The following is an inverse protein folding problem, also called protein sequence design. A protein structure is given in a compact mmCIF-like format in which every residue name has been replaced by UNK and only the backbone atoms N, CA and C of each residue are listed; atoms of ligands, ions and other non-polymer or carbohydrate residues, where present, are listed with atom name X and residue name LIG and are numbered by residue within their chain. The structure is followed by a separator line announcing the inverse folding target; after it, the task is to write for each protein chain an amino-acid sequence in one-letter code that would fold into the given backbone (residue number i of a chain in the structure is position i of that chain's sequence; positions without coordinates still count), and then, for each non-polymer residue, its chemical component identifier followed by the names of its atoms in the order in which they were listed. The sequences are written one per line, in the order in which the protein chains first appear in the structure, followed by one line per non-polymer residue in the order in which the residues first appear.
data_IF_087240089320
#
_entry.id   IF_087240089320
#
_cell.length_a   1.000
_cell.length_b   1.000
_cell.length_c   1.000
_cell.angle_alpha   90.00
_cell.angle_beta   90.00
_cell.angle_gamma   90.00
#
_symmetry.space_group_name_H-M   'P 1'
#
loop_
_entity.id
_entity.type
_entity.pdbx_description
1 polymer ?
#
# COMPACT_ATOMS: atom_id res chain seq x y z
N UNK A 1 1.23 -42.41 35.74
CA UNK A 1 0.37 -43.05 35.04
C UNK A 1 0.01 -42.22 34.08
N UNK A 2 0.19 -41.80 33.11
CA UNK A 2 -0.47 -41.30 31.85
C UNK A 2 -0.97 -42.00 31.32
N UNK A 3 -2.62 -41.37 31.14
CA UNK A 3 -3.45 -41.92 29.99
C UNK A 3 -3.53 -41.88 29.00
N UNK A 4 -2.93 -41.64 27.55
CA UNK A 4 -3.01 -41.79 26.73
C UNK A 4 -4.89 -41.76 25.75
N UNK A 5 -5.25 -41.16 25.66
CA UNK A 5 -6.65 -41.35 25.01
C UNK A 5 -6.33 -40.98 23.61
N UNK A 6 -6.31 -42.01 22.75
CA UNK A 6 -6.94 -41.31 21.48
C UNK A 6 -7.88 -41.49 21.21
N UNK A 7 -8.06 -40.22 20.52
CA UNK A 7 -9.75 -39.96 19.91
C UNK A 7 -9.36 -39.86 18.27
N UNK A 8 -10.61 -40.50 17.91
CA UNK A 8 -10.73 -40.52 16.26
C UNK A 8 -10.90 -39.64 15.67
N UNK A 9 -10.20 -40.11 14.15
CA UNK A 9 -9.90 -39.11 12.87
C UNK A 9 -11.70 -38.94 12.44
N UNK A 10 -12.43 -37.66 12.27
CA UNK A 10 -13.06 -37.97 11.59
C UNK A 10 -14.39 -36.73 12.37
N UNK A 11 -13.64 -35.54 12.27
CA UNK A 11 -14.17 -33.97 12.30
C UNK A 11 -13.69 -33.61 11.15
N UNK A 12 -14.88 -33.43 10.28
CA UNK A 12 -15.06 -32.26 9.39
C UNK A 12 -14.76 -30.91 9.92
N UNK A 13 -13.75 -30.18 10.05
CA UNK A 13 -14.40 -28.61 10.51
C UNK A 13 -14.61 -28.27 9.21
N UNK A 14 -15.83 -28.25 9.05
CA UNK A 14 -16.47 -26.91 8.53
C UNK A 14 -16.41 -25.30 9.13
N UNK A 15 -15.47 -24.91 8.71
CA UNK A 15 -15.02 -23.31 9.09
C UNK A 15 -16.52 -22.60 8.88
N UNK A 16 -17.04 -22.19 9.59
CA UNK A 16 -18.05 -21.16 9.55
C UNK A 16 -17.90 -19.88 10.19
N UNK A 17 -17.47 -18.99 9.69
CA UNK A 17 -16.74 -17.90 9.63
C UNK A 17 -18.09 -17.47 10.69
N UNK A 18 -17.73 -16.85 11.77
CA UNK A 18 -18.98 -16.41 12.33
C UNK A 18 -18.47 -15.04 11.92
N UNK A 19 -19.84 -14.16 11.42
CA UNK A 19 -20.14 -13.08 10.98
C UNK A 19 -19.63 -11.71 12.53
N UNK A 20 -18.60 -10.55 12.33
CA UNK A 20 -18.48 -9.76 13.34
C UNK A 20 -20.00 -9.42 13.86
N UNK A 21 -19.89 -9.45 15.33
CA UNK A 21 -20.91 -9.11 16.17
C UNK A 21 -21.84 -7.73 15.40
N UNK A 22 -23.06 -8.12 15.01
CA UNK A 22 -24.24 -7.06 14.69
C UNK A 22 -23.88 -6.14 15.74
N UNK A 23 -23.66 -5.06 15.16
CA UNK A 23 -23.71 -3.64 15.91
C UNK A 23 -25.32 -3.48 16.15
N UNK A 24 -25.64 -2.85 17.50
CA UNK A 24 -27.01 -2.91 18.08
C UNK A 24 -27.60 -1.82 16.78
N UNK A 25 -28.41 -1.98 16.38
CA UNK A 25 -29.40 -1.26 15.67
C UNK A 25 -30.58 -0.12 16.56
N UNK A 26 -29.67 0.80 16.79
CA UNK A 26 -30.07 2.39 17.33
C UNK A 26 -29.53 3.21 16.85
N UNK A 27 -29.84 3.66 15.49
CA UNK A 27 -29.82 5.32 15.05
C UNK A 27 -30.86 5.22 14.57
N UNK A 28 -31.99 6.19 15.31
CA UNK A 28 -32.76 6.74 14.55
C UNK A 28 -32.09 7.98 14.13
N UNK A 29 -32.04 7.95 12.57
CA UNK A 29 -30.98 8.80 11.82
C UNK A 29 -32.31 9.87 12.01
N UNK A 30 -31.75 11.22 11.74
CA UNK A 30 -32.52 12.47 11.68
C UNK A 30 -32.88 12.55 10.21
N UNK A 31 -34.01 12.41 10.02
CA UNK A 31 -34.09 12.48 8.48
C UNK A 31 -33.91 13.57 7.52
N UNK A 32 -33.16 13.67 7.07
CA UNK A 32 -32.48 15.33 6.16
C UNK A 32 -31.38 14.90 5.66
N UNK A 33 -30.54 13.55 5.39
CA UNK A 33 -29.78 13.56 4.25
C UNK A 33 -30.48 12.58 3.09
N UNK A 34 -30.48 12.54 1.98
CA UNK A 34 -30.52 12.17 0.48
C UNK A 34 -29.09 11.97 0.83
N UNK A 35 -28.89 10.14 0.75
CA UNK A 35 -28.26 9.00 0.45
C UNK A 35 -27.93 9.77 -0.52
N UNK A 36 -26.24 9.66 -0.99
CA UNK A 36 -25.89 9.99 -2.55
C UNK A 36 -25.97 8.79 -3.14
N UNK A 37 -26.38 8.31 -4.48
CA UNK A 37 -26.26 7.08 -4.96
C UNK A 37 -25.28 7.17 -6.03
N UNK A 38 -24.54 8.21 -5.97
CA UNK A 38 -23.37 8.37 -6.65
C UNK A 38 -21.86 9.21 -6.77
N UNK A 39 -20.58 8.61 -6.78
CA UNK A 39 -19.72 9.83 -6.03
C UNK A 39 -18.56 10.25 -6.90
N UNK A 40 -18.72 10.92 -8.05
CA UNK A 40 -17.91 11.43 -8.66
C UNK A 40 -16.81 12.07 -8.36
N UNK A 41 -15.81 11.72 -8.83
CA UNK A 41 -14.12 12.51 -8.19
C UNK A 41 -13.13 12.59 -9.27
N UNK A 42 -12.34 13.60 -9.45
CA UNK A 42 -11.57 13.45 -10.28
C UNK A 42 -10.67 12.58 -10.29
N UNK A 43 -9.97 11.30 -11.63
CA UNK A 43 -9.61 10.42 -11.80
C UNK A 43 -8.38 9.82 -10.35
N UNK A 44 -8.43 8.78 -9.55
CA UNK A 44 -7.07 8.76 -8.81
C UNK A 44 -6.02 8.12 -9.02
N UNK A 45 -4.79 8.83 -8.29
CA UNK A 45 -3.75 7.45 -8.45
C UNK A 45 -3.38 6.78 -6.94
N UNK A 46 -2.74 5.70 -7.76
CA UNK A 46 -2.04 4.59 -6.82
C UNK A 46 -0.73 4.95 -6.64
N UNK A 47 -0.50 6.19 -5.20
CA UNK A 47 1.01 6.27 -5.15
C UNK A 47 2.12 5.43 -4.39
N UNK A 48 1.55 3.68 -4.17
CA UNK A 48 2.44 2.51 -4.08
C UNK A 48 1.98 1.43 -4.32
N UNK A 49 2.19 0.66 -5.45
CA UNK A 49 1.75 -0.85 -5.80
C UNK A 49 2.85 -1.71 -6.21
N UNK A 50 2.65 -3.04 -6.39
CA UNK A 50 3.14 -4.05 -6.69
C UNK A 50 2.61 -4.50 -7.76
N UNK A 51 2.81 -4.67 -9.22
CA UNK A 51 2.78 -5.62 -9.91
C UNK A 51 2.98 -6.89 -10.23
N UNK A 52 4.26 -6.70 -9.77
CA UNK A 52 4.98 -7.81 -9.94
C UNK A 52 6.00 -8.02 -11.56
N UNK A 53 6.22 -9.20 -11.67
CA UNK A 53 5.98 -9.17 -13.36
C UNK A 53 6.08 -10.91 -14.45
N UNK A 54 6.23 -10.83 -15.69
CA UNK A 54 5.88 -11.71 -16.32
C UNK A 54 4.03 -11.95 -16.28
N UNK A 55 3.39 -12.81 -16.26
CA UNK A 55 2.27 -13.53 -16.78
C UNK A 55 1.03 -12.89 -15.54
N UNK A 56 1.35 -12.18 -14.35
CA UNK A 56 1.07 -11.84 -12.96
C UNK A 56 0.56 -9.97 -14.01
N UNK A 57 0.82 -9.85 -14.64
CA UNK A 57 0.80 -8.52 -15.49
C UNK A 57 -0.55 -8.56 -15.98
N UNK A 58 -1.05 -9.48 -16.53
CA UNK A 58 -2.12 -9.79 -17.29
C UNK A 58 -3.62 -9.55 -16.38
N UNK A 59 -3.10 -10.05 -15.20
CA UNK A 59 -4.08 -9.60 -14.13
C UNK A 59 -3.81 -8.10 -13.38
N UNK A 60 -3.21 -7.59 -12.84
CA UNK A 60 -2.64 -6.38 -11.95
C UNK A 60 -2.41 -5.33 -12.39
N UNK A 61 -2.18 -5.04 -14.03
CA UNK A 61 -2.36 -3.93 -14.52
C UNK A 61 -4.15 -3.54 -15.34
N UNK A 62 -5.00 -4.47 -15.79
CA UNK A 62 -5.78 -3.91 -16.19
C UNK A 62 -6.80 -3.58 -14.67
N UNK A 63 -6.34 -4.43 -13.62
CA UNK A 63 -6.92 -4.12 -12.70
C UNK A 63 -6.97 -2.53 -12.07
N UNK A 64 -5.74 -2.51 -11.95
CA UNK A 64 -5.25 -0.96 -11.33
C UNK A 64 -5.71 0.31 -12.78
N UNK A 65 -5.52 -0.75 -13.85
CA UNK A 65 -5.19 1.10 -14.92
C UNK A 65 -6.65 1.69 -15.21
N UNK A 66 -7.83 0.70 -14.85
CA UNK A 66 -9.24 0.74 -14.87
C UNK A 66 -9.97 1.86 -13.91
N UNK A 67 -8.72 1.75 -12.65
CA UNK A 67 -9.25 2.56 -12.02
C UNK A 67 -8.64 3.93 -11.85
N UNK A 68 -7.52 3.77 -11.74
CA UNK A 68 -6.39 4.73 -11.80
C UNK A 68 -5.64 5.21 -13.32
N UNK A 69 -5.24 6.82 -13.01
CA UNK A 69 -5.06 6.82 -14.05
C UNK A 69 -3.17 7.33 -14.00
N UNK A 70 -3.09 6.99 -12.54
CA UNK A 70 -1.07 6.59 -12.53
C UNK A 70 -1.25 5.89 -11.48
N UNK A 71 -0.18 5.23 -11.09
CA UNK A 71 0.30 4.11 -10.43
C UNK A 71 2.42 4.55 -10.35
N UNK A 72 2.77 4.85 -8.74
CA UNK A 72 3.99 4.34 -8.38
C UNK A 72 4.30 2.86 -8.33
N UNK A 73 5.21 2.23 -9.07
CA UNK A 73 5.32 1.06 -9.09
C UNK A 73 6.58 1.07 -8.47
N UNK A 74 6.37 -0.22 -7.35
CA UNK A 74 7.45 -0.22 -6.60
C UNK A 74 8.36 -1.65 -7.48
N UNK A 75 10.11 -1.21 -6.99
CA UNK A 75 10.81 -1.79 -7.70
C UNK A 75 11.60 -3.15 -7.75
N UNK A 76 10.77 -3.95 -6.40
CA UNK A 76 11.26 -5.06 -5.45
C UNK A 76 11.09 -6.72 -6.75
N UNK A 77 11.35 -6.54 -7.43
CA UNK A 77 11.40 -7.71 -8.47
C UNK A 77 12.27 -8.89 -8.35
N UNK A 78 12.74 -9.93 -8.83
CA UNK A 78 13.92 -10.70 -8.93
C UNK A 78 14.30 -10.69 -10.51
N UNK A 79 15.18 -10.46 -10.83
CA UNK A 79 16.12 -9.14 -9.68
C UNK A 79 15.17 -7.65 -9.60
N UNK A 80 16.00 -7.30 -8.67
CA UNK A 80 15.72 -5.50 -8.59
C UNK A 80 15.84 -4.41 -9.42
N UNK A 81 14.94 -3.99 -9.68
CA UNK A 81 14.81 -2.69 -10.91
C UNK A 81 15.54 -1.58 -10.59
N UNK A 82 16.96 -1.74 -10.75
CA UNK A 82 17.78 -0.96 -9.77
C UNK A 82 18.51 0.24 -10.78
N UNK A 83 18.44 0.18 -12.27
CA UNK A 83 18.43 1.29 -13.05
C UNK A 83 17.45 1.98 -14.19
N UNK A 84 17.93 3.05 -14.57
CA UNK A 84 16.58 3.70 -15.92
C UNK A 84 16.86 2.61 -16.77
N UNK A 85 17.33 2.27 -16.83
CA UNK A 85 17.45 0.93 -18.30
C UNK A 85 16.80 -0.14 -18.29
N UNK A 86 16.67 -0.96 -17.25
CA UNK A 86 15.65 -1.66 -16.66
C UNK A 86 14.19 -1.16 -16.01
N UNK A 87 14.48 -0.26 -16.08
CA UNK A 87 12.94 0.86 -15.78
C UNK A 87 12.41 0.82 -16.79
N UNK A 88 12.86 1.04 -18.02
CA UNK A 88 12.55 1.25 -19.71
C UNK A 88 11.70 -0.21 -19.60
N UNK A 89 12.98 -1.10 -19.57
CA UNK A 89 12.52 -2.49 -20.18
C UNK A 89 10.63 -2.99 -19.17
N UNK A 90 10.85 -2.69 -17.96
CA UNK A 90 9.81 -3.06 -16.68
C UNK A 90 8.67 -2.32 -17.17
N UNK A 91 8.72 -0.97 -17.48
CA UNK A 91 7.42 -0.05 -17.61
C UNK A 91 6.87 -0.59 -19.35
N UNK A 92 7.67 -0.90 -20.76
CA UNK A 92 6.97 -1.43 -21.57
C UNK A 92 6.31 -2.69 -21.34
N UNK A 93 6.87 -3.80 -20.05
CA UNK A 93 6.27 -4.93 -20.32
C UNK A 93 4.51 -4.50 -19.83
N UNK A 94 4.82 -3.48 -18.61
CA UNK A 94 3.31 -2.54 -17.86
C UNK A 94 2.59 -2.50 -19.21
N UNK A 95 3.12 -1.54 -19.94
CA UNK A 95 2.21 -1.24 -20.67
C UNK A 95 1.77 -1.64 -21.47
N UNK A 96 1.91 -2.86 -22.37
CA UNK A 96 1.65 -4.03 -22.83
C UNK A 96 0.40 -4.80 -22.47
N UNK A 97 0.41 -4.38 -21.22
CA UNK A 97 -0.89 -4.74 -20.64
C UNK A 97 -1.92 -4.18 -20.19
N UNK A 98 -1.41 -2.63 -20.74
CA UNK A 98 -2.71 -2.01 -20.21
C UNK A 98 -3.60 -2.24 -21.35
N UNK A 99 -5.22 -2.47 -21.00
CA UNK A 99 -6.15 -2.49 -21.69
C UNK A 99 -6.68 -1.56 -22.59
N UNK A 100 -6.72 -1.70 -24.29
CA UNK A 100 -6.96 -1.03 -25.27
C UNK A 100 -8.30 0.34 -24.94
N UNK A 101 -7.94 1.12 -25.12
CA UNK A 101 -8.64 2.58 -24.87
C UNK A 101 -8.49 3.09 -23.58
N UNK A 102 -7.62 2.48 -22.52
CA UNK A 102 -7.37 3.31 -21.06
C UNK A 102 -5.87 3.79 -21.19
N UNK A 103 -6.40 4.71 -20.80
CA UNK A 103 -5.04 5.61 -20.61
C UNK A 103 -4.67 5.65 -19.26
N UNK A 104 -3.50 4.92 -19.13
CA UNK A 104 -2.80 4.81 -17.85
C UNK A 104 -1.24 5.24 -18.11
N UNK A 105 -0.23 5.20 -16.80
CA UNK A 105 0.90 6.00 -16.72
C UNK A 105 1.37 5.28 -15.68
N UNK A 106 2.19 4.19 -15.51
CA UNK A 106 3.19 3.85 -14.53
C UNK A 106 4.52 4.49 -14.61
N UNK A 107 4.06 5.45 -12.83
CA UNK A 107 5.15 6.00 -12.47
C UNK A 107 6.56 5.09 -11.74
N UNK A 108 8.04 4.96 -12.75
CA UNK A 108 8.76 3.74 -12.57
C UNK A 108 9.59 4.44 -11.11
N UNK A 109 10.01 3.65 -10.64
CA UNK A 109 10.85 3.62 -9.21
C UNK A 109 11.86 2.78 -9.31
N UNK A 110 13.63 3.52 -8.69
CA UNK A 110 14.84 2.56 -8.72
C UNK A 110 14.41 2.02 -7.42
N UNK A 111 15.03 0.65 -7.42
CA UNK A 111 15.74 0.05 -6.23
C UNK A 111 17.08 0.84 -5.62
N UNK A 112 17.36 1.44 -4.53
CA UNK A 112 18.39 1.20 -3.52
C UNK A 112 19.12 0.14 -3.18
N UNK A 113 19.81 -0.12 -3.34
CA UNK A 113 21.40 -0.90 -2.62
C UNK A 113 22.25 -0.32 -2.07
N UNK A 114 23.14 -0.83 -1.74
CA UNK A 114 24.31 -0.09 -0.76
C UNK A 114 25.49 0.24 -2.40
N UNK A 115 25.24 -0.10 -3.39
CA UNK A 115 26.63 -0.02 -4.49
C UNK A 115 25.80 0.77 -5.54
N UNK A 116 24.59 1.51 -5.39
CA UNK A 116 24.13 2.68 -6.13
C UNK A 116 24.55 3.26 -6.54
N UNK A 117 24.81 3.67 -8.13
CA UNK A 117 25.73 4.47 -8.10
C UNK A 117 24.99 6.18 -8.42
N UNK A 118 25.77 6.85 -7.87
CA UNK A 118 25.52 8.15 -7.75
C UNK A 118 24.85 8.91 -8.77
N UNK A 119 25.66 8.90 -10.04
CA UNK A 119 25.11 8.97 -11.31
C UNK A 119 23.62 8.52 -12.18
N UNK A 120 23.04 7.29 -11.63
CA UNK A 120 22.31 6.87 -11.69
C UNK A 120 20.88 8.04 -10.79
N UNK A 121 20.92 8.73 -9.70
CA UNK A 121 20.45 9.67 -9.31
C UNK A 121 20.35 10.75 -10.04
N UNK A 122 21.40 11.24 -11.41
CA UNK A 122 21.30 12.08 -12.31
C UNK A 122 20.41 11.91 -13.10
N UNK A 123 20.68 10.49 -13.65
CA UNK A 123 20.05 9.90 -14.35
C UNK A 123 18.41 9.62 -14.80
N UNK A 124 17.84 9.26 -13.11
CA UNK A 124 16.59 9.37 -13.35
C UNK A 124 16.07 10.87 -13.16
N UNK A 125 16.92 11.53 -12.51
CA UNK A 125 16.60 13.01 -12.63
C UNK A 125 16.40 13.67 -14.00
N UNK A 126 16.64 12.81 -14.98
CA UNK A 126 16.32 13.17 -16.33
C UNK A 126 15.40 12.31 -17.13
N UNK A 127 14.91 11.50 -16.43
CA UNK A 127 14.26 10.59 -17.25
C UNK A 127 12.49 11.10 -16.76
N UNK A 128 11.81 11.23 -17.73
CA UNK A 128 10.49 11.67 -18.04
C UNK A 128 9.21 10.29 -17.21
N UNK A 129 9.98 9.07 -16.95
CA UNK A 129 9.04 7.92 -16.83
C UNK A 129 9.88 7.48 -14.98
N UNK A 130 10.97 8.01 -15.11
CA UNK A 130 11.19 7.62 -13.34
C UNK A 130 11.36 8.71 -12.37
N UNK A 131 10.21 8.45 -11.24
CA UNK A 131 9.94 9.08 -10.25
C UNK A 131 10.58 9.31 -9.09
N UNK A 132 11.22 8.09 -8.80
CA UNK A 132 11.01 8.51 -7.50
C UNK A 132 12.51 6.72 -7.25
N UNK A 133 13.41 6.86 -5.92
CA UNK A 133 13.87 5.63 -5.60
C UNK A 133 13.37 5.03 -4.40
N UNK A 134 13.54 3.88 -3.80
CA UNK A 134 12.70 3.15 -2.95
C UNK A 134 13.54 2.41 -1.94
N UNK A 135 13.90 3.09 -0.83
CA UNK A 135 14.80 2.40 0.11
C UNK A 135 13.70 1.17 1.01
N UNK A 136 14.42 0.07 0.71
CA UNK A 136 14.20 -1.03 1.64
C UNK A 136 15.28 -1.01 2.50
N UNK A 137 15.09 -1.73 3.88
CA UNK A 137 16.19 -2.54 4.78
C UNK A 137 16.51 -3.79 4.04
N UNK A 138 17.26 -4.57 3.96
CA UNK A 138 17.82 -5.24 3.68
C UNK A 138 16.92 -6.72 4.62
N UNK A 139 16.33 -7.44 4.28
CA UNK A 139 15.46 -8.62 4.50
C UNK A 139 14.30 -7.74 5.24
N UNK A 140 13.71 -6.75 5.22
CA UNK A 140 12.25 -5.89 5.35
C UNK A 140 11.32 -6.36 5.41
N UNK A 141 11.26 -7.10 3.73
CA UNK A 141 9.81 -7.47 3.25
C UNK A 141 10.09 -8.74 1.97
N UNK A 142 9.19 -8.68 1.35
CA UNK A 142 9.19 -10.04 0.35
C UNK A 142 10.13 -9.22 -0.92
N UNK A 143 10.90 -10.00 -1.48
CA UNK A 143 12.25 -9.53 -2.76
C UNK A 143 12.99 -8.57 -1.82
N UNK A 144 13.02 -7.99 -0.77
CA UNK A 144 14.09 -7.33 -0.30
C UNK A 144 15.45 -7.58 0.45
N UNK A 145 15.74 -8.92 0.04
CA UNK A 145 17.26 -9.33 0.23
C UNK A 145 18.43 -8.39 -0.38
N UNK A 146 18.17 -7.95 -0.92
CA UNK A 146 19.45 -7.02 -2.13
C UNK A 146 18.90 -5.72 -1.12
N UNK A 147 18.27 -4.97 -0.16
CA UNK A 147 18.37 -3.63 -0.03
C UNK A 147 19.33 -3.62 0.98
N UNK A 148 19.13 -2.06 1.39
CA UNK A 148 19.93 -1.21 1.98
C UNK A 148 20.50 -2.02 3.34
N UNK A 149 21.62 -2.37 3.50
CA UNK A 149 22.23 -2.91 4.76
C UNK A 149 22.23 -1.54 5.80
N UNK A 150 22.34 -0.55 5.59
CA UNK A 150 22.62 0.26 6.60
C UNK A 150 21.95 1.69 6.21
N UNK A 151 21.03 2.30 6.55
CA UNK A 151 20.30 3.72 5.25
C UNK A 151 21.54 4.67 5.80
N UNK A 152 22.19 4.60 6.79
CA UNK A 152 23.76 5.56 7.05
C UNK A 152 24.44 5.38 5.89
N UNK A 153 24.44 4.76 5.40
CA UNK A 153 25.93 4.48 4.61
C UNK A 153 26.06 4.99 2.96
N UNK A 154 24.46 5.59 2.71
CA UNK A 154 24.29 6.24 1.48
C UNK A 154 23.88 7.28 2.09
N UNK A 155 24.22 8.21 2.94
CA UNK A 155 23.95 9.79 2.66
C UNK A 155 24.50 10.94 1.25
N UNK A 156 25.51 9.86 0.84
CA UNK A 156 25.91 10.60 -0.43
C UNK A 156 24.86 10.38 -1.65
N UNK A 157 23.38 9.70 -1.75
CA UNK A 157 22.41 9.25 -2.55
C UNK A 157 21.64 9.92 -2.24
N UNK A 158 21.01 10.38 -0.55
CA UNK A 158 20.24 11.35 0.02
C UNK A 158 20.73 12.67 -0.56
N UNK A 159 21.80 13.41 -0.46
CA UNK A 159 22.61 14.42 -0.87
C UNK A 159 22.23 14.85 -2.63
N UNK A 160 22.54 13.82 -2.88
CA UNK A 160 21.49 13.40 -4.72
C UNK A 160 20.91 13.80 -5.02
N UNK A 161 19.72 13.13 -4.58
CA UNK A 161 18.48 12.94 -4.68
C UNK A 161 17.75 14.49 -4.26
N UNK A 162 18.04 15.10 -2.93
CA UNK A 162 18.10 16.39 -2.70
C UNK A 162 18.04 17.05 -3.31
N UNK A 163 19.51 17.51 -3.86
CA UNK A 163 19.97 18.26 -5.20
C UNK A 163 19.39 18.32 -6.61
N UNK A 164 18.71 17.03 -7.00
CA UNK A 164 18.11 16.98 -8.61
C UNK A 164 16.83 16.83 -7.76
N UNK A 165 16.32 16.65 -7.05
CA UNK A 165 14.83 16.81 -6.67
C UNK A 165 14.10 15.22 -6.71
N UNK A 166 14.84 14.20 -6.31
CA UNK A 166 14.15 12.74 -6.94
C UNK A 166 13.93 12.35 -5.60
N UNK A 167 12.42 12.20 -5.35
CA UNK A 167 12.21 11.84 -4.21
C UNK A 167 12.86 10.04 -3.46
N UNK A 168 12.62 10.13 -2.36
CA UNK A 168 13.00 9.34 -1.40
C UNK A 168 11.35 8.31 -0.89
N UNK A 169 11.33 7.42 -1.60
CA UNK A 169 10.43 6.17 -0.74
C UNK A 169 11.25 5.16 0.04
N UNK A 170 10.11 5.43 1.33
CA UNK A 170 10.63 4.65 2.53
C UNK A 170 9.93 3.31 3.10
N UNK A 171 10.47 2.32 2.93
CA UNK A 171 10.14 1.79 3.89
C UNK A 171 10.20 1.33 5.30
N UNK A 172 9.73 1.90 5.84
CA UNK A 172 10.43 2.29 7.46
C UNK A 172 10.29 1.23 8.42
N UNK A 173 11.23 0.50 8.43
CA UNK A 173 11.10 -0.99 9.34
C UNK A 173 13.04 -0.92 9.10
N UNK A 174 12.97 -1.24 10.70
CA UNK A 174 14.60 -2.12 10.82
C UNK A 174 14.35 -3.35 10.60
N UNK A 175 15.72 -3.99 10.99
CA UNK A 175 15.38 -5.54 10.16
C UNK A 175 16.20 -6.45 11.58
N UNK A 176 16.64 -5.80 12.57
CA UNK A 176 17.09 -6.46 13.87
C UNK A 176 16.37 -7.44 14.50
N UNK A 177 16.92 -8.32 14.80
CA UNK A 177 16.37 -9.84 15.23
C UNK A 177 15.69 -9.93 16.78
N UNK A 178 16.49 -9.14 17.35
CA UNK A 178 16.39 -8.82 18.45
C UNK A 178 14.72 -7.64 19.28
N UNK A 179 14.44 -6.74 17.75
CA UNK A 179 13.60 -5.80 18.20
C UNK A 179 12.36 -6.49 17.38
N UNK A 180 10.94 -6.10 18.50
CA UNK A 180 10.23 -6.44 18.53
C UNK A 180 9.47 -5.98 17.11
N UNK A 181 8.86 -6.78 16.30
CA UNK A 181 7.90 -6.60 14.84
C UNK A 181 7.07 -5.43 15.09
N UNK A 182 6.33 -5.32 16.15
CA UNK A 182 5.41 -3.68 16.42
C UNK A 182 6.23 -2.98 16.32
N UNK A 183 7.69 -2.66 16.84
CA UNK A 183 8.06 -1.38 17.35
C UNK A 183 9.12 -0.96 16.25
N UNK A 184 9.53 -2.11 14.91
CA UNK A 184 10.45 -2.15 14.03
C UNK A 184 10.76 -0.48 13.44
N UNK A 185 9.32 -0.19 13.17
CA UNK A 185 8.95 1.29 12.26
C UNK A 185 9.32 2.44 13.28
N UNK A 186 8.72 2.50 14.77
CA UNK A 186 9.41 3.59 15.67
C UNK A 186 10.49 3.40 15.98
N UNK A 187 11.69 2.44 15.79
CA UNK A 187 12.87 2.68 15.54
C UNK A 187 13.74 2.80 14.51
N UNK A 188 12.82 2.67 13.58
CA UNK A 188 13.37 3.05 12.00
C UNK A 188 13.63 4.59 12.13
N UNK A 189 12.22 5.22 12.37
CA UNK A 189 12.39 6.69 12.85
C UNK A 189 13.23 7.20 13.69
N UNK A 190 13.38 6.16 14.69
CA UNK A 190 14.06 7.40 16.11
C UNK A 190 16.06 7.09 15.39
N UNK A 191 16.27 5.87 14.29
CA UNK A 191 17.56 5.62 14.29
C UNK A 191 17.71 6.17 13.04
N UNK A 192 17.24 6.63 12.06
CA UNK A 192 17.35 6.78 10.69
C UNK A 192 16.98 8.02 10.11
N UNK A 193 15.88 8.20 10.17
CA UNK A 193 15.07 8.80 9.63
C UNK A 193 14.39 10.06 10.63
N UNK A 194 14.80 10.34 11.24
CA UNK A 194 14.89 11.98 11.87
C UNK A 194 16.40 12.62 11.54
N UNK A 195 17.59 11.77 11.50
CA UNK A 195 19.30 12.12 11.00
C UNK A 195 18.35 12.49 9.30
N UNK A 196 17.92 11.52 8.67
CA UNK A 196 17.92 12.22 6.86
C UNK A 196 17.00 13.14 6.80
N UNK A 197 15.83 13.42 7.69
CA UNK A 197 15.54 14.47 7.36
C UNK A 197 15.99 15.86 8.11
N UNK A 198 16.87 15.45 9.20
CA UNK A 198 17.84 16.86 9.52
C UNK A 198 18.67 17.24 8.60
N UNK A 199 19.43 16.26 8.16
CA UNK A 199 20.69 16.55 7.34
C UNK A 199 20.22 16.86 5.69
N UNK A 200 19.00 16.45 5.14
CA UNK A 200 19.01 16.87 3.60
C UNK A 200 17.28 17.62 3.99
N UNK A 201 17.25 18.75 4.41
CA UNK A 201 15.93 19.52 4.51
C UNK A 201 14.68 19.63 3.24
N UNK A 202 15.48 19.71 2.00
CA UNK A 202 14.89 20.00 0.02
C UNK A 202 14.51 18.78 0.38
N UNK A 203 15.10 17.44 0.81
CA UNK A 203 14.75 16.00 -0.02
C UNK A 203 13.18 15.56 0.57
N UNK A 204 12.73 15.54 -0.58
CA UNK A 204 11.26 14.71 -0.76
C UNK A 204 11.15 13.54 -0.08
N UNK A 205 10.36 12.79 1.03
CA UNK A 205 10.30 11.94 1.11
C UNK A 205 9.18 11.49 1.76
N UNK A 206 8.61 10.32 1.15
CA UNK A 206 7.79 9.86 1.54
C UNK A 206 7.49 8.26 2.25
N UNK A 207 6.74 8.08 3.78
CA UNK A 207 7.05 7.06 4.57
C UNK A 207 6.32 6.72 4.25
N UNK A 208 6.32 5.49 3.26
CA UNK A 208 5.35 4.49 2.64
C UNK A 208 4.49 3.24 3.83
N UNK A 209 3.47 3.20 3.58
CA UNK A 209 2.21 2.43 4.11
C UNK A 209 2.28 2.39 5.68
N UNK A 210 2.43 4.03 6.07
CA UNK A 210 2.71 4.19 7.41
C UNK A 210 1.83 3.20 8.73
N UNK A 211 2.77 2.65 9.64
CA UNK A 211 1.29 2.13 9.97
C UNK A 211 1.83 1.89 12.28
N UNK A 212 2.29 3.23 12.19
CA UNK A 212 2.49 3.51 13.68
C UNK A 212 1.74 5.01 13.99
N UNK A 213 1.76 4.99 14.97
CA UNK A 213 1.18 6.81 15.60
C UNK A 213 2.56 7.70 15.63
N UNK A 214 3.49 7.09 15.72
CA UNK A 214 4.67 7.20 15.49
C UNK A 214 5.19 7.99 14.39
N UNK A 215 4.75 7.17 13.18
CA UNK A 215 4.86 7.59 11.42
C UNK A 215 4.45 8.48 11.42
N UNK A 216 2.77 8.39 12.01
CA UNK A 216 1.93 9.92 11.74
C UNK A 216 2.45 10.74 12.49
N UNK A 217 2.77 10.92 13.62
CA UNK A 217 3.54 11.87 13.90
C UNK A 217 4.57 12.39 13.55
N UNK A 218 5.70 11.98 13.66
CA UNK A 218 6.71 11.98 12.33
C UNK A 218 6.19 12.61 11.40
N UNK A 219 5.34 12.23 9.97
CA UNK A 219 4.83 13.48 8.70
C UNK A 219 4.50 14.62 9.29
N UNK A 220 3.41 14.43 10.55
CA UNK A 220 3.04 15.78 10.73
C UNK A 220 3.72 16.82 11.46
N UNK A 221 4.78 16.53 12.42
CA UNK A 221 5.66 17.74 12.53
C UNK A 221 7.08 17.69 11.29
N UNK A 222 7.11 16.69 10.93
CA UNK A 222 8.28 17.47 9.26
C UNK A 222 7.28 18.60 8.81
N UNK A 223 8.69 18.82 7.56
CA UNK A 223 8.21 19.77 6.82
C UNK A 223 7.15 19.13 5.54
N UNK A 224 6.67 20.24 4.82
CA UNK A 224 5.64 19.87 3.77
C UNK A 224 6.65 19.31 2.54
N UNK A 225 7.88 18.72 2.74
CA UNK A 225 8.51 17.90 1.77
C UNK A 225 8.09 16.55 2.44
N UNK A 226 7.82 15.87 3.61
CA UNK A 226 7.64 14.86 4.18
C UNK A 226 6.16 14.36 4.26
N UNK A 227 5.66 13.25 3.72
CA UNK A 227 4.30 12.96 3.64
C UNK A 227 4.36 11.35 3.67
N UNK A 228 2.77 10.87 3.46
CA UNK A 228 3.26 8.97 3.58
C UNK A 228 1.73 8.47 2.97
N UNK A 229 2.17 7.67 2.18
CA UNK A 229 1.10 6.61 1.86
C UNK A 229 0.12 6.02 2.61
N UNK A 230 -1.10 5.87 2.42
CA UNK A 230 -1.82 5.47 3.53
C UNK A 230 -2.68 4.22 3.31
N UNK A 231 -2.50 2.45 3.08
CA UNK A 231 -2.76 1.59 2.70
C UNK A 231 -4.44 1.25 3.39
N UNK A 232 -5.43 0.11 2.28
CA UNK A 232 -6.68 -0.15 2.46
C UNK A 232 -6.14 -1.27 3.63
N UNK A 233 -5.56 -2.16 3.93
CA UNK A 233 -5.33 -2.86 4.91
C UNK A 233 -4.34 -2.28 6.53
N UNK A 234 -3.98 -0.95 6.49
CA UNK A 234 -3.61 -0.64 7.82
C UNK A 234 -4.62 0.74 8.35
N UNK A 235 -5.36 0.73 7.12
CA UNK A 235 -6.55 1.95 7.39
C UNK A 235 -7.92 1.33 8.04
N UNK A 236 -7.80 -0.18 7.33
CA UNK A 236 -9.31 -1.04 8.22
C UNK A 236 -9.23 -1.80 8.99
N UNK A 237 -7.92 -2.83 8.92
CA UNK A 237 -7.42 -3.86 9.92
C UNK A 237 -6.37 -3.49 11.05
N UNK A 238 -6.23 -3.93 12.28
CA UNK A 238 -5.10 -4.24 13.16
C UNK A 238 -4.67 -5.64 13.49
N UNK A 239 -4.40 -5.81 14.17
CA UNK A 239 -3.18 -7.06 14.50
C UNK A 239 -4.17 -8.32 14.72
N UNK A 240 -5.40 -7.79 15.72
CA UNK A 240 -6.75 -8.48 15.94
C UNK A 240 -7.45 -9.77 15.01
N UNK A 241 -7.38 -8.79 13.37
CA UNK A 241 -7.55 -9.43 12.22
C UNK A 241 -6.82 -9.67 11.82
N UNK A 242 -5.57 -10.28 11.95
CA UNK A 242 -4.40 -11.15 11.41
C UNK A 242 -4.95 -12.47 12.81
N UNK A 243 -4.79 -12.45 14.01
CA UNK A 243 -4.08 -13.43 15.17
C UNK A 243 -5.53 -13.78 15.70
N UNK A 244 -6.55 -12.84 15.63
CA UNK A 244 -8.12 -13.36 16.63
C UNK A 244 -8.94 -14.21 15.91
N UNK A 245 -9.14 -15.59 16.54
CA UNK A 245 -9.44 -16.93 16.32
C UNK A 245 -8.88 -17.86 15.57
N UNK A 246 -7.59 -17.37 14.86
CA UNK A 246 -6.92 -18.29 14.32
C UNK A 246 -5.84 -17.33 13.60
N UNK A 247 -4.76 -17.69 13.01
CA UNK A 247 -4.21 -16.58 11.80
C UNK A 247 -4.47 -16.93 10.77
N UNK A 248 -5.00 -16.00 10.28
CA UNK A 248 -5.57 -15.36 8.97
C UNK A 248 -4.02 -14.86 7.65
N UNK A 249 -3.64 -16.00 7.28
CA UNK A 249 -2.07 -15.77 5.96
C UNK A 249 -2.82 -14.81 5.02
N UNK A 250 -3.51 -14.38 4.12
CA UNK A 250 -4.22 -13.34 3.67
C UNK A 250 -4.29 -12.00 4.17
N UNK A 251 -4.48 -11.45 5.41
CA UNK A 251 -4.19 -10.73 6.37
C UNK A 251 -3.07 -10.21 6.41
N UNK A 252 -1.88 -10.88 6.61
CA UNK A 252 -0.76 -10.96 6.50
C UNK A 252 0.54 -9.90 5.58
N UNK A 253 0.54 -8.92 5.91
CA UNK A 253 1.64 -7.84 4.98
C UNK A 253 2.76 -7.23 6.13
N UNK A 254 3.66 -6.49 5.18
CA UNK A 254 4.66 -5.94 6.32
C UNK A 254 4.96 -4.11 5.22
N UNK A 255 5.04 -3.42 6.63
CA UNK A 255 5.06 -3.58 8.03
C UNK A 255 3.45 -4.44 8.41
N UNK A 256 3.60 -4.94 9.37
CA UNK A 256 2.66 -5.92 10.05
C UNK A 256 1.50 -5.07 10.76
N UNK A 257 0.36 -5.25 10.72
CA UNK A 257 -1.14 -4.50 11.28
C UNK A 257 -0.33 -4.13 12.79
N UNK A 258 -0.81 -3.40 12.93
CA UNK A 258 -0.37 -2.53 14.51
C UNK A 258 -1.45 -3.18 15.80
N UNK A 259 -1.63 -2.58 16.46
CA UNK A 259 -2.61 -2.35 17.58
C UNK A 259 -3.38 -0.87 17.30
N UNK A 260 -4.70 -1.43 17.78
CA UNK A 260 -5.88 -0.25 17.35
C UNK A 260 -5.40 0.75 17.80
N UNK A 261 -4.83 1.24 18.80
CA UNK A 261 -4.97 2.66 18.95
C UNK A 261 -3.55 3.53 17.48
N UNK A 262 -2.93 2.67 17.17
CA UNK A 262 -1.84 2.62 15.87
C UNK A 262 -2.58 3.45 14.55
N UNK A 263 -3.87 2.52 14.41
CA UNK A 263 -4.92 2.20 13.11
C UNK A 263 -5.57 3.33 13.45
N UNK A 264 -5.89 3.57 14.97
CA UNK A 264 -7.18 5.01 15.21
C UNK A 264 -6.16 6.38 14.86
N UNK A 265 -5.21 6.18 15.06
CA UNK A 265 -4.37 7.27 14.59
C UNK A 265 -4.23 7.67 13.08
N UNK A 266 -3.94 6.79 12.31
CA UNK A 266 -3.91 6.60 10.93
C UNK A 266 -5.13 7.10 10.69
N UNK A 267 -6.50 6.33 10.79
CA UNK A 267 -7.71 6.77 10.48
C UNK A 267 -7.97 8.43 10.56
N UNK A 268 -7.62 8.90 11.71
CA UNK A 268 -7.75 10.33 12.19
C UNK A 268 -6.65 11.06 11.49
N UNK A 269 -6.09 10.79 10.71
CA UNK A 269 -4.98 11.57 9.59
C UNK A 269 -6.33 11.47 8.35
N UNK A 270 -6.65 10.77 8.15
CA UNK A 270 -7.33 10.45 6.95
C UNK A 270 -8.98 10.90 6.78
N UNK A 271 -9.33 10.74 7.82
CA UNK A 271 -10.58 11.76 8.63
C UNK A 271 -10.49 13.49 8.65
N UNK A 272 -9.69 13.83 9.00
CA UNK A 272 -9.12 15.04 9.09
C UNK A 272 -9.03 15.95 7.49
N UNK A 273 -8.81 14.90 6.91
CA UNK A 273 -8.31 15.61 5.43
C UNK A 273 -6.89 16.26 5.81
N UNK A 274 -5.99 15.73 5.59
CA UNK A 274 -4.51 16.25 5.98
C UNK A 274 -3.88 15.88 4.81
N UNK A 275 -3.53 16.75 3.73
CA UNK A 275 -2.65 16.97 2.66
C UNK A 275 -1.71 16.33 2.36
N UNK A 276 -0.98 15.76 3.62
CA UNK A 276 0.22 15.08 3.52
C UNK A 276 0.02 13.38 3.79
N UNK A 277 -0.97 12.99 3.97
CA UNK A 277 -1.46 11.56 3.87
C UNK A 277 -2.36 11.02 2.65
N UNK A 278 -1.85 10.59 1.65
CA UNK A 278 -2.77 9.92 0.55
C UNK A 278 -2.77 8.47 0.32
N UNK A 279 -3.54 8.18 -0.26
CA UNK A 279 -3.64 7.04 -1.28
C UNK A 279 -2.71 6.23 -1.53
N UNK A 280 -2.23 4.92 -1.11
CA UNK A 280 -1.28 4.19 -1.82
C UNK A 280 -1.73 2.50 -1.50
N UNK A 281 -2.35 1.73 -2.09
CA UNK A 281 -2.53 0.58 -1.66
C UNK A 281 -2.23 -0.31 -1.13
N UNK A 282 -0.59 -0.70 -1.24
CA UNK A 282 -0.01 -1.50 -1.21
C UNK A 282 -0.49 -2.84 -1.91
N UNK A 283 -1.01 -2.81 -3.00
CA UNK A 283 -1.71 -3.78 -3.56
C UNK A 283 -0.01 -4.78 -4.05
N UNK A 284 -0.04 -5.76 -3.08
CA UNK A 284 0.94 -6.96 -3.74
C UNK A 284 0.60 -8.26 -3.93
N UNK A 285 0.35 -8.58 -5.09
CA UNK A 285 -0.25 -10.21 -5.08
C UNK A 285 0.41 -11.05 -5.09
N UNK A 286 0.02 -12.24 -4.42
CA UNK A 286 0.65 -13.62 -4.30
C UNK A 286 -0.30 -14.42 -4.34
N UNK A 287 0.40 -15.67 -5.11
CA UNK A 287 -0.66 -17.10 -5.14
C UNK A 287 -0.83 -17.74 -3.63
N UNK A 288 -2.06 -18.03 -3.57
CA UNK A 288 -2.54 -18.47 -2.54
C UNK A 288 -2.13 -19.93 -1.56
N UNK A 289 -0.71 -20.41 -2.15
CA UNK A 289 0.02 -21.01 -1.93
C UNK A 289 1.05 -21.06 -1.55
N UNK A 290 1.11 -19.81 -1.54
CA UNK A 290 2.56 -18.83 -1.16
C UNK A 290 2.41 -18.43 0.08
N UNK A 291 0.84 -17.45 0.00
CA UNK A 291 0.65 -17.10 1.83
C UNK A 291 -0.09 -18.23 2.46
N UNK A 292 -0.03 -19.32 2.41
CA UNK A 292 -0.59 -20.82 3.17
C UNK A 292 0.18 -21.07 3.36
N UNK A 293 1.66 -21.34 2.73
CA UNK A 293 2.75 -22.08 3.24
C UNK A 293 3.36 -21.42 4.44
N UNK A 294 4.59 -22.05 5.01
CA UNK A 294 4.81 -21.92 6.38
C UNK A 294 5.49 -20.80 6.94
N UNK A 295 6.21 -20.38 5.68
CA UNK A 295 7.05 -18.93 5.48
C UNK A 295 6.06 -17.75 5.35
N UNK A 296 4.73 -17.88 4.85
CA UNK A 296 3.94 -16.94 4.41
C UNK A 296 4.12 -15.62 3.69
N UNK A 297 3.63 -15.43 2.36
CA UNK A 297 4.45 -14.43 1.81
C UNK A 297 3.61 -12.98 2.44
N UNK A 298 4.41 -11.93 2.13
CA UNK A 298 3.99 -10.77 2.95
C UNK A 298 3.01 -9.78 1.85
N UNK A 299 1.83 -9.30 1.90
CA UNK A 299 1.05 -8.88 1.12
C UNK A 299 -0.33 -8.60 0.83
N UNK A 300 -0.89 -7.60 0.63
CA UNK A 300 -2.52 -8.23 0.05
C UNK A 300 -3.08 -7.88 -0.95
N UNK A 301 -3.40 -8.33 -1.40
CA UNK A 301 -4.00 -7.87 -3.12
C UNK A 301 -5.18 -6.87 -3.07
N UNK A 302 -5.29 -5.68 -3.31
CA UNK A 302 -5.97 -4.85 -3.20
C UNK A 302 -6.73 -4.07 -4.12
N UNK A 303 -6.10 -4.29 -5.41
CA UNK A 303 -6.14 -3.00 -6.44
C UNK A 303 -7.79 -3.23 -6.74
N UNK A 304 -8.65 -4.48 -7.26
CA UNK A 304 -9.95 -4.23 -7.53
C UNK A 304 -10.85 -3.39 -6.83
N UNK A 305 -10.57 -3.83 -5.49
CA UNK A 305 -11.61 -3.33 -4.26
C UNK A 305 -10.77 -1.97 -3.68
N UNK A 306 -9.79 -1.47 -3.42
CA UNK A 306 -9.30 -0.27 -3.39
C UNK A 306 -10.05 0.85 -3.11
N UNK A 307 -10.58 1.60 -4.23
CA UNK A 307 -11.42 2.61 -4.08
C UNK A 307 -12.69 3.08 -3.43
N UNK A 308 -12.95 1.57 -3.67
CA UNK A 308 -14.93 1.18 -3.18
C UNK A 308 -14.10 0.98 -1.14
N UNK A 309 -13.54 0.12 -1.18
CA UNK A 309 -12.83 0.35 0.22
C UNK A 309 -12.65 1.81 0.98
N UNK A 310 -11.64 2.38 0.32
CA UNK A 310 -11.73 3.89 0.73
C UNK A 310 -12.99 4.44 1.03
N UNK A 311 -13.89 4.78 -0.03
CA UNK A 311 -14.97 4.95 -0.15
C UNK A 311 -15.82 4.68 0.99
N UNK A 312 -15.99 3.29 1.23
CA UNK A 312 -16.87 2.67 2.47
C UNK A 312 -16.17 3.19 3.75
N UNK A 313 -15.05 3.37 3.84
CA UNK A 313 -14.60 3.71 5.30
C UNK A 313 -14.80 5.52 5.49
N UNK A 314 -14.46 5.90 4.60
CA UNK A 314 -14.89 7.40 4.44
C UNK A 314 -16.58 7.71 4.99
N UNK A 315 -17.57 6.96 4.21
CA UNK A 315 -18.58 7.23 4.11
C UNK A 315 -19.27 6.63 5.99
N UNK A 316 -18.52 5.65 5.84
CA UNK A 316 -18.90 5.34 7.77
C UNK A 316 -18.55 5.97 8.62
N UNK A 317 -17.56 6.92 8.61
CA UNK A 317 -17.30 8.53 9.28
C UNK A 317 -17.88 9.55 8.86
N UNK A 318 -18.50 9.67 7.77
CA UNK A 318 -19.53 10.95 7.52
C UNK A 318 -18.23 12.45 6.76
N UNK A 319 -17.58 11.42 6.04
CA UNK A 319 -16.43 12.44 5.73
C UNK A 319 -16.01 11.55 4.40
N UNK A 320 -17.15 11.29 3.18
CA UNK A 320 -16.79 10.96 2.14
C UNK A 320 -16.85 11.97 1.00
N UNK A 321 -16.66 13.45 1.25
CA UNK A 321 -16.06 14.62 0.84
C UNK A 321 -14.49 14.63 0.83
N UNK A 322 -13.61 13.59 1.79
CA UNK A 322 -12.47 13.87 1.95
C UNK A 322 -11.54 12.75 0.84
N UNK A 323 -12.46 12.25 0.15
CA UNK A 323 -11.94 10.86 -0.81
C UNK A 323 -11.47 11.69 -1.88
N UNK A 324 -11.67 12.19 -2.76
CA UNK A 324 -11.12 13.61 -4.03
C UNK A 324 -9.37 14.00 -3.53
N UNK A 325 -9.67 14.50 -2.30
CA UNK A 325 -8.36 14.77 -1.48
C UNK A 325 -7.15 14.00 -1.62
N UNK A 326 -7.70 12.90 -0.94
CA UNK A 326 -6.84 12.07 -0.63
C UNK A 326 -6.59 10.86 -2.14
N UNK A 327 -7.25 10.64 -2.82
CA UNK A 327 -7.29 9.46 -3.64
C UNK A 327 -6.64 10.49 -4.92
N UNK A 328 -7.01 11.62 -4.96
CA UNK A 328 -6.76 12.42 -6.47
C UNK A 328 -5.94 13.61 -6.27
N UNK A 329 -5.96 14.50 -5.34
CA UNK A 329 -4.84 15.42 -5.25
C UNK A 329 -3.83 15.56 -4.38
N UNK A 330 -4.10 15.19 -3.24
CA UNK A 330 -2.59 15.18 -2.22
C UNK A 330 -1.10 14.80 -2.83
N UNK A 331 -1.46 13.36 -3.12
CA UNK A 331 -0.55 12.82 -4.19
C UNK A 331 -0.11 13.64 -5.29
N UNK A 332 -0.51 13.98 -5.90
CA UNK A 332 -0.18 14.60 -7.37
C UNK A 332 0.44 15.96 -6.99
N UNK A 333 -0.06 16.92 -5.80
CA UNK A 333 0.45 17.73 -5.52
C UNK A 333 2.29 18.05 -5.22
N UNK A 334 2.39 16.63 -4.29
CA UNK A 334 3.24 16.14 -3.56
C UNK A 334 4.64 15.96 -4.52
N UNK A 335 4.12 14.90 -5.59
CA UNK A 335 4.93 14.73 -6.72
C UNK A 335 4.86 15.85 -8.07
N UNK A 336 4.42 17.31 -7.70
CA UNK A 336 4.80 18.06 -8.46
C UNK A 336 3.96 17.70 -9.92
N UNK A 337 2.90 16.50 -9.86
CA UNK A 337 1.92 16.23 -11.07
C UNK A 337 1.10 17.04 -11.27
N UNK A 338 0.58 17.26 -12.48
CA UNK A 338 -1.16 18.05 -12.87
C UNK A 338 -1.76 16.60 -12.47
N UNK A 339 -2.83 17.28 -11.76
CA UNK A 339 -4.08 16.67 -11.45
C UNK A 339 -4.70 15.96 -12.79
N UNK A 340 -5.56 15.14 -12.65
CA UNK A 340 -6.53 14.34 -13.60
C UNK A 340 -7.64 15.47 -14.15
N UNK A 341 -7.91 15.90 -15.21
CA UNK A 341 -8.91 15.97 -15.44
C UNK A 341 -10.46 15.20 -16.18
N UNK A 342 -9.95 14.21 -16.27
CA UNK A 342 -10.42 12.85 -16.66
C UNK A 342 -11.24 12.82 -15.08
N UNK A 343 -12.53 11.76 -14.91
CA UNK A 343 -13.14 11.22 -13.38
C UNK A 343 -13.72 10.07 -13.35
N UNK A 344 -13.24 9.60 -12.28
CA UNK A 344 -14.24 8.23 -12.20
C UNK A 344 -15.26 8.28 -10.87
N UNK A 345 -16.24 7.75 -11.06
CA UNK A 345 -17.84 7.92 -10.75
C UNK A 345 -18.01 6.17 -9.88
N UNK A 346 -18.48 6.32 -8.78
CA UNK A 346 -18.92 5.46 -7.70
C UNK A 346 -20.10 4.99 -7.66
N UNK A 347 -20.56 3.97 -7.84
CA UNK A 347 -22.25 4.07 -7.89
C UNK A 347 -22.47 3.12 -6.30
N UNK A 348 -23.45 3.43 -5.94
CA UNK A 348 -24.31 2.80 -4.61
C UNK A 348 -24.82 1.63 -5.13
N UNK A 349 -23.96 0.69 -6.16
CA UNK A 349 -24.48 -0.90 -5.92
C UNK A 349 -23.43 -2.19 -5.72
N UNK A 350 -24.15 -2.63 -4.47
CA UNK A 350 -23.57 -3.61 -3.44
C UNK A 350 -22.94 -4.96 -4.31
N UNK A 351 -21.60 -5.17 -4.25
CA UNK A 351 -21.10 -6.23 -4.76
C UNK A 351 -19.72 -7.23 -4.25
N UNK A 352 -20.04 -8.34 -3.87
CA UNK A 352 -18.59 -9.08 -3.52
C UNK A 352 -17.79 -8.98 -3.91
N UNK A 353 -16.45 -8.84 -3.27
CA UNK A 353 -15.40 -8.82 -3.63
C UNK A 353 -15.47 -10.74 -4.54
N UNK A 354 -14.60 -11.39 -5.36
CA UNK A 354 -14.18 -12.49 -5.02
C UNK A 354 -13.78 -12.94 -4.48
N UNK A 355 -14.35 -14.53 -4.14
CA UNK A 355 -13.36 -15.26 -2.90
C UNK A 355 -12.00 -15.79 -3.22
N UNK A 356 -12.00 -16.21 -5.02
CA UNK A 356 -10.32 -16.25 -5.22
C UNK A 356 -10.54 -15.59 -6.81
N UNK A 357 -9.28 -15.17 -6.84
CA UNK A 357 -9.18 -14.75 -8.10
C UNK A 357 -7.98 -15.66 -9.01
N UNK A 358 -8.63 -16.32 -10.42
CA UNK A 358 -7.08 -16.88 -11.28
C UNK A 358 -6.28 -16.08 -11.97
N UNK A 359 -5.26 -15.74 -11.30
CA UNK A 359 -4.09 -14.85 -12.08
C UNK A 359 -3.13 -15.87 -12.47
N UNK A 360 -3.00 -15.89 -14.02
CA UNK A 360 -2.01 -16.84 -14.62
C UNK A 360 -2.01 -18.36 -14.25
N UNK A 361 -3.45 -18.58 -13.80
CA UNK A 361 -3.32 -20.07 -13.73
C UNK A 361 -3.38 -20.64 -12.25
N UNK A 362 -2.75 -19.29 -11.64
CA UNK A 362 -2.61 -19.15 -9.66
C UNK A 362 -3.95 -18.96 -9.09
N UNK A 363 -4.36 -20.04 -7.94
CA UNK A 363 -5.23 -19.09 -7.34
C UNK A 363 -4.88 -18.30 -6.35
N UNK A 364 -5.39 -16.85 -6.16
CA UNK A 364 -5.00 -15.76 -5.27
C UNK A 364 -6.39 -15.05 -5.02
N UNK A 365 -6.25 -14.94 -3.53
CA UNK A 365 -7.00 -14.27 -3.03
C UNK A 365 -7.28 -13.07 -2.33
N UNK A 366 -7.60 -12.35 -2.88
CA UNK A 366 -7.72 -10.40 -2.42
C UNK A 366 -8.36 -10.31 -1.44
N UNK A 367 -7.85 -9.02 -1.11
CA UNK A 367 -8.06 -8.62 -0.04
C UNK A 367 -9.49 -8.24 -0.04
N UNK A 368 -10.33 -8.18 1.43
CA UNK A 368 -11.86 -8.91 1.19
C UNK A 368 -12.42 -9.70 0.83
N UNK A 369 -11.91 -10.79 0.09
CA UNK A 369 -12.59 -11.99 -0.15
C UNK A 369 -13.64 -12.66 0.65
N UNK A 370 -14.58 -12.31 -0.55
CA UNK A 370 -16.14 -12.94 0.17
C UNK A 370 -17.01 -11.78 0.55
N UNK A 371 -16.73 -10.91 0.90
CA UNK A 371 -17.45 -9.38 1.69
C UNK A 371 -18.00 -8.93 0.57
N UNK A 372 -19.42 -8.20 0.80
CA UNK A 372 -20.17 -7.10 0.27
C UNK A 372 -19.53 -5.83 0.37
N UNK A 373 -19.22 -5.05 -0.51
CA UNK A 373 -19.49 -3.72 0.23
C UNK A 373 -20.02 -2.48 -0.86
N UNK A 374 -20.45 -1.48 -0.05
CA UNK A 374 -21.48 -0.53 -0.99
C UNK A 374 -21.30 -0.22 -2.06
N UNK A 375 -20.35 0.15 -2.04
CA UNK A 375 -19.73 0.71 -3.50
C UNK A 375 -19.24 0.30 -4.46
N UNK A 376 -19.63 0.18 -5.94
CA UNK A 376 -18.84 -0.24 -6.92
C UNK A 376 -18.60 0.67 -8.08
N UNK A 377 -17.41 0.91 -9.50
CA UNK A 377 -17.52 1.03 -10.06
C UNK A 377 -18.40 1.89 -10.97
N UNK A 378 -18.85 2.33 -11.26
CA UNK A 378 -19.85 2.41 -12.36
C UNK A 378 -19.86 1.67 -14.04
#
# INVERSE_FOLDING_TARGET
MFVVLCLDTNLRYTLRYTTPPKRPSNLHGKEGDAMTDTLTIARPDDWHLHFRDGELLAETVPATANVFGRAIVMPNLTPPVNTVAQAAEYRERIMAQVPAGVTFEPLMVLYLTDSTPVEEVARAAQSDFVHAFKLYPAGATTNSDSGVTDPGKIMHLYEAMEKHDVPLLVHGEVTDAEIDIFDREKVFIDRYLNEIRQQFPGLRIVFEHVTTAEGVNFVREASALTAATVTPQHLLMNRNDLLVGGVRPHNYCLPILKRRQHQETIQKAVLEGHERFFLGTDSAPHARNKKEAACGCAGCYSARAALPLYASFLEQHNALDKLEGFASHFGADFYRLPRHTDTVTLVRKPWSVPEVIDAAGEAMVPFYAGQELPWSLA
#
